data_IF_009353285267
#
_entry.id   IF_009353285267
#
_cell.length_a   1.000
_cell.length_b   1.000
_cell.length_c   1.000
_cell.angle_alpha   90.00
_cell.angle_beta   90.00
_cell.angle_gamma   90.00
#
_symmetry.space_group_name_H-M   'P 1'
#
loop_
_entity.id
_entity.type
_entity.pdbx_description
1 polymer ?
#
# COMPACT_ATOMS: atom_id res chain seq x y z
N UNK A 1 -38.74 -50.01 0.03
CA UNK A 1 -39.22 -49.17 -0.60
C UNK A 1 -37.81 -49.09 -1.60
N UNK A 2 -38.02 -48.92 -2.70
CA UNK A 2 -37.49 -49.16 -4.45
C UNK A 2 -35.73 -48.41 -4.47
N UNK A 3 -34.75 -49.05 -4.21
CA UNK A 3 -33.12 -48.82 -4.75
C UNK A 3 -33.07 -48.44 -5.96
N UNK A 4 -32.82 -47.58 -6.50
CA UNK A 4 -32.21 -47.00 -8.33
C UNK A 4 -30.67 -47.05 -8.06
N UNK A 5 -30.31 -47.56 -8.81
CA UNK A 5 -28.23 -47.73 -9.19
C UNK A 5 -28.52 -46.37 -10.35
N UNK A 6 -27.51 -45.69 -9.36
CA UNK A 6 -26.72 -44.90 -10.35
C UNK A 6 -25.75 -44.94 -11.61
N UNK A 7 -25.73 -44.94 -13.27
CA UNK A 7 -25.21 -45.33 -13.55
C UNK A 7 -23.48 -44.47 -13.67
N UNK A 8 -22.23 -45.47 -14.42
CA UNK A 8 -21.58 -44.88 -14.05
C UNK A 8 -20.91 -44.54 -15.53
N UNK A 9 -20.82 -43.50 -15.59
CA UNK A 9 -20.05 -42.62 -17.02
C UNK A 9 -18.33 -42.84 -17.36
N UNK A 10 -18.39 -43.23 -18.21
CA UNK A 10 -16.69 -43.84 -18.65
C UNK A 10 -16.34 -42.37 -19.25
N UNK A 11 -15.16 -41.87 -18.51
CA UNK A 11 -14.90 -40.62 -19.42
C UNK A 11 -13.58 -40.99 -20.04
N UNK A 12 -13.40 -41.04 -21.46
CA UNK A 12 -12.68 -41.12 -22.49
C UNK A 12 -11.36 -40.07 -22.66
N UNK A 13 -10.22 -40.38 -22.19
CA UNK A 13 -8.83 -39.75 -22.26
C UNK A 13 -8.56 -39.26 -23.82
N UNK A 14 -8.25 -38.03 -24.09
CA UNK A 14 -8.06 -37.45 -25.16
C UNK A 14 -6.67 -37.93 -25.76
N UNK A 15 -6.28 -38.66 -26.52
CA UNK A 15 -5.37 -39.23 -27.25
C UNK A 15 -3.88 -38.10 -27.86
N UNK A 16 -2.94 -38.05 -27.51
CA UNK A 16 -1.69 -37.29 -27.72
C UNK A 16 -1.52 -37.40 -29.29
N UNK A 17 -1.85 -36.77 -29.85
CA UNK A 17 -1.53 -36.03 -31.07
C UNK A 17 0.16 -35.84 -31.70
N UNK A 18 1.27 -36.51 -31.44
CA UNK A 18 2.28 -36.23 -32.18
C UNK A 18 2.18 -35.67 -33.41
N UNK A 19 3.29 -34.08 -33.81
CA UNK A 19 3.68 -33.52 -35.27
C UNK A 19 4.90 -33.34 -34.97
N UNK A 20 5.20 -33.96 -36.11
CA UNK A 20 6.68 -33.69 -36.63
C UNK A 20 7.60 -32.93 -36.43
N UNK A 21 8.77 -32.77 -36.83
CA UNK A 21 9.42 -31.15 -36.68
C UNK A 21 10.01 -31.54 -38.80
N UNK A 22 9.48 -30.21 -39.39
CA UNK A 22 9.55 -30.17 -40.88
C UNK A 22 11.14 -29.27 -40.71
N UNK A 23 11.62 -29.52 -41.59
CA UNK A 23 12.96 -28.59 -41.60
C UNK A 23 12.61 -27.16 -42.31
N UNK A 24 13.14 -25.86 -42.10
CA UNK A 24 12.78 -24.99 -42.59
C UNK A 24 14.41 -24.19 -42.83
N UNK A 25 14.86 -24.56 -44.42
CA UNK A 25 15.94 -23.73 -44.64
C UNK A 25 16.61 -22.28 -44.50
N UNK A 26 17.23 -21.84 -44.74
CA UNK A 26 17.81 -19.93 -44.43
C UNK A 26 17.52 -19.64 -45.54
N UNK A 27 16.56 -19.04 -46.24
CA UNK A 27 16.76 -17.94 -47.30
C UNK A 27 16.07 -16.65 -47.41
N UNK A 28 17.32 -15.22 -47.57
CA UNK A 28 16.31 -14.42 -48.04
C UNK A 28 15.34 -13.36 -47.31
N UNK A 29 15.19 -12.67 -46.57
CA UNK A 29 14.96 -11.49 -46.85
C UNK A 29 15.21 -10.41 -45.86
N UNK A 30 16.01 -9.64 -45.92
CA UNK A 30 16.58 -8.51 -45.18
C UNK A 30 16.38 -7.16 -45.30
N UNK A 31 15.33 -6.95 -46.57
CA UNK A 31 15.20 -5.73 -47.11
C UNK A 31 14.04 -4.91 -46.52
N UNK A 32 13.08 -5.29 -45.77
CA UNK A 32 11.97 -4.15 -45.58
C UNK A 32 11.79 -4.15 -43.80
N UNK A 33 12.51 -4.39 -43.01
CA UNK A 33 12.50 -3.51 -41.62
C UNK A 33 12.82 -2.02 -41.67
N UNK A 34 13.82 -1.40 -42.68
CA UNK A 34 13.79 -0.17 -42.74
C UNK A 34 12.48 0.64 -43.09
N UNK A 35 12.47 0.23 -43.89
CA UNK A 35 10.58 1.21 -44.70
C UNK A 35 9.69 1.06 -43.56
N UNK A 36 9.53 0.08 -42.72
CA UNK A 36 8.62 0.67 -41.50
C UNK A 36 8.90 1.32 -40.32
N UNK A 37 10.55 1.45 -39.66
CA UNK A 37 10.44 1.77 -39.25
C UNK A 37 10.74 3.53 -39.24
N UNK A 38 10.99 3.68 -40.31
CA UNK A 38 10.66 5.39 -41.25
C UNK A 38 9.17 5.85 -41.32
N UNK A 39 8.50 5.08 -41.72
CA UNK A 39 7.17 5.63 -41.38
C UNK A 39 6.46 5.27 -39.28
N UNK A 40 7.49 4.33 -38.84
CA UNK A 40 6.34 5.06 -37.58
C UNK A 40 7.21 5.53 -36.61
N UNK A 41 8.52 6.26 -37.90
CA UNK A 41 9.17 7.74 -36.68
C UNK A 41 8.38 8.81 -37.28
N UNK A 42 8.09 8.79 -38.60
CA UNK A 42 7.35 10.02 -39.22
C UNK A 42 5.98 10.18 -38.36
N UNK A 43 5.44 9.29 -37.78
CA UNK A 43 3.94 9.15 -37.41
C UNK A 43 4.22 9.59 -36.23
N UNK A 44 5.12 9.12 -35.40
CA UNK A 44 5.25 9.43 -33.44
C UNK A 44 5.66 11.34 -33.88
N UNK A 45 7.17 11.80 -34.84
CA UNK A 45 7.14 13.14 -34.74
C UNK A 45 5.81 13.67 -35.51
N UNK A 46 4.76 13.70 -36.34
CA UNK A 46 3.72 14.49 -36.47
C UNK A 46 2.71 13.89 -35.05
N UNK A 47 2.71 12.87 -34.31
CA UNK A 47 1.96 13.41 -33.18
C UNK A 47 2.33 14.30 -32.19
N UNK A 48 3.75 14.20 -32.08
CA UNK A 48 4.96 15.24 -31.13
C UNK A 48 4.46 16.52 -31.32
N UNK A 49 4.98 16.71 -32.33
CA UNK A 49 4.05 18.42 -33.50
C UNK A 49 2.82 18.65 -32.71
N UNK A 50 1.54 17.80 -33.23
CA UNK A 50 0.12 18.19 -32.78
C UNK A 50 0.66 18.01 -30.81
N UNK A 51 0.97 17.42 -29.86
CA UNK A 51 0.95 17.61 -28.85
C UNK A 51 1.39 19.15 -28.33
N UNK A 52 2.71 19.15 -28.76
CA UNK A 52 3.14 20.55 -28.20
C UNK A 52 2.59 21.55 -29.16
N UNK A 53 1.87 21.61 -30.25
CA UNK A 53 1.28 22.75 -30.60
C UNK A 53 0.25 22.70 -29.65
N UNK A 54 -0.76 21.89 -29.00
CA UNK A 54 -2.00 22.09 -28.12
C UNK A 54 -1.26 22.61 -26.89
N UNK A 55 -0.03 22.29 -26.56
CA UNK A 55 0.47 22.56 -25.33
C UNK A 55 0.78 23.87 -25.26
N UNK A 56 1.25 24.62 -26.40
CA UNK A 56 1.67 26.01 -26.79
C UNK A 56 -0.11 26.88 -26.65
N UNK A 57 -1.00 26.40 -27.17
CA UNK A 57 -2.19 26.93 -27.15
C UNK A 57 -2.73 27.01 -26.09
N UNK A 58 -2.29 25.88 -25.25
CA UNK A 58 -3.21 26.37 -23.56
C UNK A 58 -2.02 27.09 -22.99
N UNK A 59 -0.74 27.02 -23.31
CA UNK A 59 -0.37 28.02 -22.61
C UNK A 59 -0.66 29.30 -22.63
N UNK A 60 -0.52 30.21 -24.35
CA UNK A 60 -1.21 30.94 -24.38
C UNK A 60 -2.26 31.36 -24.14
N UNK A 61 -3.36 30.50 -23.96
CA UNK A 61 -4.92 30.61 -23.42
C UNK A 61 -4.62 31.44 -21.90
N UNK A 62 -3.52 30.65 -21.35
CA UNK A 62 -3.31 31.29 -19.98
C UNK A 62 -2.64 32.61 -19.79
N UNK A 63 -1.70 32.47 -20.40
CA UNK A 63 -1.48 33.96 -20.89
C UNK A 63 -2.10 35.65 -21.43
N UNK A 64 -3.33 35.25 -21.95
CA UNK A 64 -3.64 36.28 -21.53
C UNK A 64 -4.66 36.92 -20.88
N UNK A 65 -4.55 36.32 -19.50
CA UNK A 65 -4.48 37.08 -17.94
C UNK A 65 -3.64 37.91 -17.84
N UNK A 66 -2.76 38.77 -18.64
CA UNK A 66 -2.46 39.93 -17.78
C UNK A 66 -3.53 41.03 -17.51
N UNK A 67 -3.72 40.75 -16.01
CA UNK A 67 -4.62 41.57 -14.96
C UNK A 67 -3.54 43.32 -15.06
N UNK A 68 -4.43 44.65 -15.82
CA UNK A 68 -4.02 45.92 -15.61
C UNK A 68 -3.77 45.88 -13.86
N UNK A 69 -2.49 47.13 -13.69
CA UNK A 69 -2.20 46.95 -12.18
C UNK A 69 -3.42 48.10 -11.99
N UNK A 70 -3.81 47.38 -11.03
CA UNK A 70 -5.10 47.89 -9.88
C UNK A 70 -4.42 48.70 -8.47
N UNK A 71 -3.89 49.99 -8.72
CA UNK A 71 -3.23 50.63 -7.32
C UNK A 71 -4.51 50.62 -6.33
N UNK A 72 -4.05 50.40 -4.63
CA UNK A 72 -5.01 50.47 -3.76
C UNK A 72 -5.85 51.73 -3.91
N UNK A 73 -7.12 52.15 -3.43
CA UNK A 73 -7.78 53.35 -3.03
C UNK A 73 -7.46 54.13 -1.94
N UNK A 74 -6.70 55.24 -2.13
CA UNK A 74 -6.09 55.90 -1.32
C UNK A 74 -6.73 56.28 0.42
N UNK A 75 -8.30 56.14 0.17
CA UNK A 75 -8.86 55.83 0.96
C UNK A 75 -8.62 54.70 2.47
N UNK A 76 -7.63 53.80 2.42
CA UNK A 76 -7.76 53.09 3.83
C UNK A 76 -5.71 53.37 3.94
N UNK A 77 -5.78 54.41 3.37
CA UNK A 77 -4.15 54.78 4.33
C UNK A 77 -4.36 56.10 5.42
N UNK A 78 -5.57 56.59 5.35
CA UNK A 78 -5.78 57.59 6.35
C UNK A 78 -6.97 57.61 6.64
N UNK A 79 -8.23 57.09 7.47
CA UNK A 79 -9.22 56.99 7.80
C UNK A 79 -9.17 56.96 9.58
N UNK A 80 -9.36 58.07 10.18
CA UNK A 80 -9.57 58.36 11.85
C UNK A 80 -10.72 58.89 11.59
N UNK A 81 -11.31 58.34 12.57
CA UNK A 81 -12.95 58.79 12.96
C UNK A 81 -13.11 57.79 14.44
N UNK A 82 -13.83 58.56 15.21
CA UNK A 82 -13.83 57.71 16.70
C UNK A 82 -15.37 56.94 16.78
N UNK A 83 -14.97 55.56 17.43
CA UNK A 83 -15.72 54.80 18.05
C UNK A 83 -16.93 55.19 18.20
N UNK A 84 -18.10 54.95 18.53
CA UNK A 84 -19.18 54.91 19.05
C UNK A 84 -19.36 53.39 19.41
N UNK A 85 -19.94 52.72 20.97
CA UNK A 85 -19.78 51.67 21.25
C UNK A 85 -21.74 51.34 21.21
N UNK A 86 -22.23 50.79 19.94
CA UNK A 86 -23.44 50.50 19.94
C UNK A 86 -23.28 48.77 20.16
N UNK A 87 -24.08 48.31 21.17
CA UNK A 87 -23.93 47.08 22.02
C UNK A 87 -25.69 46.90 21.32
N UNK A 88 -25.51 45.79 20.27
CA UNK A 88 -26.72 45.02 19.69
C UNK A 88 -25.89 43.41 19.31
N UNK A 89 -27.30 42.50 20.40
CA UNK A 89 -26.70 41.39 20.11
C UNK A 89 -27.66 41.61 18.75
N UNK A 90 -26.89 40.47 17.61
CA UNK A 90 -27.49 40.00 16.26
C UNK A 90 -27.08 38.60 15.97
N UNK A 91 -28.56 37.86 15.77
CA UNK A 91 -28.35 35.99 15.55
C UNK A 91 -27.59 36.40 14.10
N UNK A 92 -26.68 35.81 13.94
CA UNK A 92 -25.97 35.68 12.55
C UNK A 92 -26.67 34.29 11.73
N UNK A 93 -27.33 35.00 11.14
CA UNK A 93 -28.78 33.87 10.44
C UNK A 93 -27.77 34.74 8.65
N UNK A 94 -26.84 33.25 8.41
CA UNK A 94 -26.14 33.71 7.03
C UNK A 94 -27.30 33.99 6.01
N UNK A 95 -27.52 35.32 5.69
CA UNK A 95 -27.86 35.93 4.18
C UNK A 95 -27.49 35.56 2.70
N UNK A 96 -27.70 33.94 2.40
CA UNK A 96 -27.60 33.86 1.34
C UNK A 96 -27.90 34.86 0.14
N UNK A 97 -26.92 35.43 -0.41
CA UNK A 97 -27.34 36.03 -1.32
C UNK A 97 -28.04 35.20 -2.71
N UNK A 98 -29.46 35.73 -2.71
CA UNK A 98 -30.52 35.01 -3.66
C UNK A 98 -29.88 36.05 -5.33
N UNK A 99 -28.98 35.69 -5.44
CA UNK A 99 -28.50 36.00 -6.76
C UNK A 99 -29.51 35.14 -7.93
N UNK A 100 -30.03 35.63 -8.52
CA UNK A 100 -30.97 35.13 -10.03
C UNK A 100 -30.10 35.11 -11.40
N UNK A 101 -30.12 33.65 -11.43
CA UNK A 101 -28.75 33.35 -12.23
C UNK A 101 -27.88 32.52 -12.14
N UNK A 102 -27.05 31.11 -12.41
CA UNK A 102 -26.70 29.87 -12.73
C UNK A 102 -25.04 30.61 -11.86
N UNK A 103 -25.02 30.62 -10.89
CA UNK A 103 -23.59 30.94 -10.25
C UNK A 103 -22.43 30.55 -10.62
N UNK A 104 -21.46 31.03 -11.11
CA UNK A 104 -20.39 30.78 -11.80
C UNK A 104 -19.60 29.28 -10.60
N UNK A 105 -19.11 28.50 -11.56
CA UNK A 105 -18.55 27.29 -10.33
C UNK A 105 -17.27 27.66 -9.54
N UNK A 106 -16.97 28.82 -9.91
CA UNK A 106 -15.90 29.98 -9.07
C UNK A 106 -16.41 30.63 -8.35
N UNK A 107 -17.09 31.31 -7.88
CA UNK A 107 -17.96 31.80 -6.68
C UNK A 107 -18.89 30.83 -5.91
N UNK A 108 -19.19 29.90 -6.39
CA UNK A 108 -19.70 28.80 -5.40
C UNK A 108 -18.12 28.34 -4.37
N UNK A 109 -18.76 29.53 -3.14
CA UNK A 109 -16.92 29.10 -2.41
C UNK A 109 -17.25 27.18 -2.22
N UNK A 110 -15.94 26.75 -3.07
CA UNK A 110 -15.69 25.26 -2.27
C UNK A 110 -16.05 25.31 -1.21
N UNK A 111 -17.28 24.88 -0.92
CA UNK A 111 -17.93 24.54 0.57
C UNK A 111 -16.54 23.55 1.07
N UNK A 112 -15.45 24.14 1.67
CA UNK A 112 -14.15 23.29 2.00
C UNK A 112 -15.05 21.95 2.00
N UNK A 113 -14.31 21.33 0.96
CA UNK A 113 -14.90 19.48 1.03
C UNK A 113 -13.57 19.19 2.06
N UNK A 114 -14.14 18.88 3.37
CA UNK A 114 -13.45 18.38 3.85
C UNK A 114 -12.54 17.12 3.71
N UNK A 115 -11.91 16.66 2.39
CA UNK A 115 -11.00 16.09 2.60
C UNK A 115 -9.87 15.63 3.27
N UNK A 116 -10.09 14.66 3.86
CA UNK A 116 -9.31 14.42 5.18
C UNK A 116 -7.94 15.04 4.80
N UNK A 117 -7.29 15.27 5.54
CA UNK A 117 -5.80 15.41 5.41
C UNK A 117 -4.85 14.26 5.73
N UNK A 118 -5.29 13.19 4.57
CA UNK A 118 -4.15 12.44 4.17
C UNK A 118 -2.72 12.19 4.45
N UNK A 119 -1.85 13.19 4.36
CA UNK A 119 -0.65 13.56 4.77
C UNK A 119 -0.56 13.50 6.79
N UNK A 120 -1.98 13.88 6.90
CA UNK A 120 -1.75 14.37 8.33
C UNK A 120 -0.96 12.81 9.30
N UNK A 121 0.03 12.83 10.31
CA UNK A 121 0.26 11.59 10.73
C UNK A 121 -1.07 10.60 12.09
N UNK A 122 -1.77 11.97 12.35
CA UNK A 122 -3.69 11.29 13.05
C UNK A 122 -4.15 10.15 12.31
N UNK A 123 -4.35 11.00 10.66
CA UNK A 123 -5.07 10.19 9.57
C UNK A 123 -4.14 8.69 9.26
N UNK A 124 -2.91 8.52 9.18
CA UNK A 124 -2.31 7.73 8.61
C UNK A 124 -1.64 6.46 10.23
N UNK A 125 -1.80 7.19 11.69
CA UNK A 125 -1.86 6.43 12.68
C UNK A 125 -2.98 5.63 12.50
N UNK A 126 -4.89 6.32 12.37
CA UNK A 126 -6.08 5.54 12.46
C UNK A 126 -6.05 4.31 11.24
N UNK A 127 -5.56 5.42 10.23
CA UNK A 127 -5.61 4.37 8.85
C UNK A 127 -4.73 2.65 9.20
N UNK A 128 -3.44 3.15 9.43
CA UNK A 128 -2.25 1.75 9.75
C UNK A 128 -3.07 1.13 11.17
N UNK A 129 -3.76 1.48 12.34
CA UNK A 129 -4.19 0.99 13.25
C UNK A 129 -4.63 -0.20 13.24
N UNK A 130 -5.21 -1.49 12.37
CA UNK A 130 -5.30 -2.49 12.39
C UNK A 130 -4.16 -3.62 11.57
N UNK A 131 -3.21 -3.03 11.26
CA UNK A 131 -1.93 -3.70 10.59
C UNK A 131 -1.06 -3.28 11.72
N UNK A 132 -1.16 -2.32 12.94
CA UNK A 132 -0.08 -1.92 13.42
C UNK A 132 -0.18 -2.87 14.88
N UNK A 133 -1.48 -2.67 15.47
CA UNK A 133 -1.75 -3.79 16.66
C UNK A 133 -1.14 -5.24 16.16
N UNK A 134 -0.19 -5.24 17.37
CA UNK A 134 0.42 -7.06 16.70
C UNK A 134 0.01 -7.89 17.13
N UNK A 135 -1.92 -8.27 17.72
CA UNK A 135 -2.70 -9.25 17.26
C UNK A 135 -2.52 -10.30 19.22
N UNK A 136 -1.89 -9.81 19.26
CA UNK A 136 -1.89 -10.53 20.76
C UNK A 136 -2.51 -9.88 22.02
N UNK A 137 -3.53 -8.75 20.98
CA UNK A 137 -4.84 -7.83 21.81
C UNK A 137 -5.77 -8.89 21.99
N UNK A 138 -5.67 -9.70 21.76
CA UNK A 138 -7.25 -11.07 21.62
C UNK A 138 -7.85 -10.81 23.42
N UNK A 139 -6.69 -10.19 24.49
CA UNK A 139 -7.41 -9.92 26.05
C UNK A 139 -7.98 -9.09 26.33
N UNK A 140 -7.74 -7.82 25.31
CA UNK A 140 -8.43 -6.69 26.09
C UNK A 140 -9.65 -5.83 25.20
N UNK A 141 -10.32 -6.50 24.99
CA UNK A 141 -11.80 -5.93 24.53
C UNK A 141 -12.64 -4.89 25.60
N UNK A 142 -11.63 -3.89 26.10
CA UNK A 142 -12.62 -2.86 26.74
C UNK A 142 -11.93 -1.33 26.11
N UNK A 143 -11.25 -1.10 25.22
CA UNK A 143 -10.28 -0.02 25.70
C UNK A 143 -11.12 1.00 24.06
N UNK A 144 -12.31 0.40 23.26
CA UNK A 144 -12.68 1.22 22.58
C UNK A 144 -13.41 2.56 23.02
N UNK A 145 -14.01 2.78 24.29
CA UNK A 145 -14.72 3.63 24.84
C UNK A 145 -14.36 4.75 25.44
N UNK A 146 -13.19 5.02 25.66
CA UNK A 146 -12.69 6.05 26.47
C UNK A 146 -11.76 6.85 25.69
N UNK A 147 -11.85 7.36 24.66
CA UNK A 147 -11.05 8.12 23.51
C UNK A 147 -11.31 10.02 23.87
N UNK A 148 -12.15 9.96 24.98
CA UNK A 148 -12.27 11.64 25.62
C UNK A 148 -11.51 11.84 27.07
N UNK A 149 -11.09 10.73 27.91
CA UNK A 149 -9.41 11.16 28.40
C UNK A 149 -8.17 11.39 27.55
N UNK A 150 -7.30 12.25 27.17
CA UNK A 150 -5.86 12.42 26.83
C UNK A 150 -5.23 12.13 27.90
N UNK A 151 -5.44 10.25 27.96
CA UNK A 151 -4.10 10.09 28.82
C UNK A 151 -3.25 9.79 27.64
N UNK A 152 -1.81 10.28 28.32
CA UNK A 152 -0.48 10.73 27.27
C UNK A 152 -0.51 9.19 27.59
N UNK A 153 -0.39 8.69 25.99
CA UNK A 153 -0.09 7.33 25.74
C UNK A 153 1.65 6.86 25.90
N UNK A 154 2.22 6.42 27.13
CA UNK A 154 3.23 6.16 27.24
C UNK A 154 4.44 5.78 26.19
N UNK A 155 5.27 6.22 25.94
CA UNK A 155 5.71 5.48 24.22
C UNK A 155 6.55 4.14 24.95
N UNK A 156 7.02 3.08 24.34
CA UNK A 156 7.71 2.22 24.59
C UNK A 156 9.38 2.53 24.66
N UNK A 157 10.45 1.77 25.68
CA UNK A 157 11.82 2.79 25.63
C UNK A 157 12.18 2.59 24.65
N UNK A 158 12.14 1.44 23.43
CA UNK A 158 12.39 0.81 22.02
C UNK A 158 12.20 1.98 21.42
N UNK A 159 11.09 2.71 21.12
CA UNK A 159 10.60 3.48 20.47
C UNK A 159 10.97 5.31 20.64
N UNK A 160 11.38 5.29 22.15
CA UNK A 160 11.73 6.64 22.24
C UNK A 160 13.47 6.76 22.13
N UNK A 161 14.01 5.31 22.41
CA UNK A 161 15.77 5.47 21.25
C UNK A 161 15.45 4.90 19.87
N UNK A 162 14.75 4.74 19.32
CA UNK A 162 14.61 4.60 18.02
C UNK A 162 14.20 6.50 17.60
N UNK A 163 13.32 6.68 18.37
CA UNK A 163 13.23 8.64 17.74
C UNK A 163 14.39 9.66 18.27
N UNK A 164 15.21 9.14 19.10
CA UNK A 164 16.16 9.78 19.97
C UNK A 164 17.37 9.73 18.48
N UNK A 165 17.56 7.99 17.99
CA UNK A 165 18.73 8.44 17.04
C UNK A 165 18.07 9.02 15.42
N UNK A 166 16.39 8.94 15.26
CA UNK A 166 16.64 9.51 14.12
C UNK A 166 16.60 10.93 14.29
N UNK A 167 16.32 12.01 15.23
CA UNK A 167 16.60 13.38 15.51
C UNK A 167 18.36 13.42 15.83
N UNK A 168 18.99 12.55 15.60
CA UNK A 168 20.67 12.57 16.10
C UNK A 168 21.32 12.30 14.56
N UNK A 169 20.45 11.39 13.92
CA UNK A 169 21.07 11.16 12.85
C UNK A 169 20.39 11.25 11.27
N UNK A 170 19.29 11.67 11.74
CA UNK A 170 18.31 12.15 10.00
C UNK A 170 17.70 11.00 9.47
N UNK A 171 16.61 11.30 8.81
CA UNK A 171 15.82 10.30 7.61
C UNK A 171 16.31 9.78 6.39
N UNK A 172 17.64 10.73 6.70
CA UNK A 172 17.91 10.20 5.51
C UNK A 172 18.31 8.88 4.88
N UNK A 173 19.02 8.88 3.26
CA UNK A 173 19.31 7.13 3.38
C UNK A 173 20.41 6.81 3.52
N UNK A 174 21.63 8.01 3.57
CA UNK A 174 22.68 7.59 3.86
C UNK A 174 23.01 7.09 5.43
N UNK A 175 22.51 8.44 5.90
CA UNK A 175 22.22 8.17 7.73
C UNK A 175 21.36 6.90 8.32
N UNK A 176 20.18 6.08 7.38
CA UNK A 176 19.90 5.03 7.47
C UNK A 176 20.45 3.91 7.56
N UNK A 177 21.01 4.47 6.17
CA UNK A 177 22.05 3.08 5.71
C UNK A 177 23.36 2.62 6.98
N UNK A 178 23.61 3.86 7.49
CA UNK A 178 24.92 3.76 8.48
C UNK A 178 24.16 3.27 9.98
N UNK A 179 23.03 3.93 10.37
CA UNK A 179 22.31 2.99 11.38
C UNK A 179 21.92 1.37 11.54
N UNK A 180 21.54 1.06 10.11
CA UNK A 180 20.36 -0.24 10.16
C UNK A 180 21.45 -1.80 10.61
N UNK A 181 23.15 -1.94 10.54
CA UNK A 181 23.96 -2.80 10.87
C UNK A 181 23.79 -2.87 12.91
N UNK A 182 23.46 -1.61 13.28
CA UNK A 182 23.53 -1.76 14.41
C UNK A 182 22.08 -1.57 15.44
N UNK A 183 20.97 -1.95 14.27
CA UNK A 183 19.32 -1.77 14.51
C UNK A 183 19.29 -3.53 14.61
N UNK A 184 18.86 -4.01 15.49
CA UNK A 184 17.91 -5.41 15.76
C UNK A 184 16.52 -5.49 14.87
N UNK A 185 16.24 -6.61 14.26
CA UNK A 185 15.49 -6.55 13.45
C UNK A 185 13.49 -6.31 14.20
N UNK A 186 14.17 -6.31 15.29
CA UNK A 186 12.99 -5.55 16.08
C UNK A 186 12.50 -4.44 16.06
N UNK A 187 14.20 -3.35 16.37
CA UNK A 187 13.88 -1.79 16.51
C UNK A 187 13.85 -1.49 15.09
N UNK A 188 14.42 -2.77 13.86
CA UNK A 188 14.35 -1.72 12.60
C UNK A 188 12.63 -1.46 11.75
N UNK A 189 11.96 -2.70 12.90
CA UNK A 189 10.68 -2.79 12.34
C UNK A 189 9.62 -1.45 13.15
N UNK A 190 10.37 -1.41 14.57
CA UNK A 190 9.50 0.28 15.40
C UNK A 190 10.00 1.16 14.46
N UNK A 191 11.05 1.66 14.09
CA UNK A 191 11.53 2.50 13.12
C UNK A 191 10.39 2.88 11.92
N UNK A 192 10.69 1.52 11.11
CA UNK A 192 9.48 1.39 10.52
C UNK A 192 7.99 2.20 10.41
N UNK A 193 7.37 1.53 11.42
CA UNK A 193 6.16 1.85 11.59
C UNK A 193 5.95 3.16 12.13
N UNK A 194 6.85 3.77 13.07
CA UNK A 194 7.18 5.20 13.66
C UNK A 194 6.90 6.35 12.81
N UNK A 195 8.38 5.95 11.63
CA UNK A 195 8.24 6.91 10.67
C UNK A 195 7.40 6.46 9.62
N UNK A 196 6.48 5.67 9.04
CA UNK A 196 5.46 5.50 8.58
C UNK A 196 3.82 6.27 9.07
N UNK A 197 4.50 6.82 10.00
CA UNK A 197 2.28 7.61 10.48
C UNK A 197 3.04 8.67 11.13
N UNK A 198 4.40 9.39 11.31
CA UNK A 198 5.10 10.23 11.69
C UNK A 198 5.89 10.95 10.75
N UNK A 199 6.42 10.11 10.20
CA UNK A 199 7.13 11.07 8.70
C UNK A 199 7.99 9.85 7.95
N UNK A 200 6.55 9.89 7.09
CA UNK A 200 7.55 8.41 5.83
C UNK A 200 8.34 8.98 4.90
N UNK A 201 9.58 7.82 5.21
CA UNK A 201 10.74 7.76 4.79
C UNK A 201 10.91 7.93 3.52
N UNK A 202 11.53 8.13 2.69
CA UNK A 202 11.68 8.36 1.12
C UNK A 202 12.27 7.01 0.52
N UNK A 203 11.96 7.11 -0.95
CA UNK A 203 11.57 5.49 -1.43
C UNK A 203 13.13 5.41 -1.30
N UNK A 204 14.28 6.03 -1.49
CA UNK A 204 15.71 5.45 -0.89
C UNK A 204 15.89 5.15 0.73
N UNK A 205 15.55 5.95 1.19
CA UNK A 205 15.66 5.64 2.73
C UNK A 205 15.05 4.42 3.55
N UNK A 206 14.05 4.03 3.10
CA UNK A 206 12.82 3.09 3.03
C UNK A 206 13.82 2.02 2.09
N UNK A 207 14.92 2.11 1.23
CA UNK A 207 15.52 0.95 0.41
C UNK A 207 16.45 0.44 1.92
N UNK A 208 16.93 1.47 2.04
CA UNK A 208 18.26 1.54 2.58
C UNK A 208 17.94 1.05 3.78
N UNK A 209 16.72 1.08 4.11
CA UNK A 209 16.13 0.32 6.02
C UNK A 209 16.16 -1.19 5.66
N UNK A 210 14.96 -1.69 4.26
CA UNK A 210 15.00 -3.06 3.85
C UNK A 210 15.98 -3.51 3.94
N UNK A 211 16.90 -3.11 3.08
CA UNK A 211 18.05 -3.90 2.25
C UNK A 211 18.96 -4.36 3.84
N UNK A 212 19.58 -5.63 3.37
CA UNK A 212 19.53 -6.66 2.46
C UNK A 212 17.96 -7.74 2.26
N UNK A 213 17.26 -7.87 3.38
CA UNK A 213 16.36 -8.74 3.60
C UNK A 213 15.34 -8.13 2.88
N UNK A 214 14.91 -7.07 2.95
CA UNK A 214 14.27 -6.20 1.70
C UNK A 214 12.90 -6.00 2.67
N UNK A 215 13.12 -6.38 4.18
CA UNK A 215 11.86 -6.12 5.26
C UNK A 215 12.70 -5.96 6.22
N UNK A 216 12.04 -5.20 7.38
CA UNK A 216 12.17 -4.87 8.45
C UNK A 216 11.23 -5.68 9.63
N UNK A 217 11.88 -6.66 10.07
CA UNK A 217 11.66 -7.36 11.25
C UNK A 217 9.72 -8.49 10.35
N UNK A 218 10.13 -9.06 9.22
CA UNK A 218 9.31 -9.60 8.41
C UNK A 218 8.30 -8.15 7.66
N UNK A 219 8.49 -6.84 8.54
CA UNK A 219 7.38 -6.18 7.64
C UNK A 219 7.52 -5.19 6.44
N UNK A 220 6.97 -4.74 5.88
CA UNK A 220 7.28 -3.87 4.77
C UNK A 220 5.72 -2.77 4.53
N UNK A 221 6.35 -1.64 4.64
CA UNK A 221 5.09 -0.43 4.93
C UNK A 221 6.05 0.42 4.40
N UNK A 222 4.76 1.04 2.92
CA UNK A 222 5.09 1.87 2.36
C UNK A 222 3.94 3.21 2.14
N UNK A 223 4.16 4.42 2.72
CA UNK A 223 3.76 5.00 2.58
C UNK A 223 3.87 6.53 1.16
N UNK A 224 2.60 6.80 0.84
CA UNK A 224 2.43 7.90 0.29
C UNK A 224 2.47 7.69 -1.21
N UNK A 225 1.69 8.71 -2.41
CA UNK A 225 1.72 8.35 -3.47
C UNK A 225 2.83 8.31 -4.99
N UNK A 226 3.98 8.51 -4.42
CA UNK A 226 5.12 8.72 -4.78
C UNK A 226 6.02 7.54 -4.78
N UNK A 227 5.73 6.45 -4.04
CA UNK A 227 6.28 4.97 -3.62
C UNK A 227 5.91 4.24 -4.49
N UNK A 228 7.10 3.70 -5.46
CA UNK A 228 6.75 2.38 -5.77
C UNK A 228 7.40 1.05 -5.28
N UNK A 229 6.65 0.58 -4.97
CA UNK A 229 6.92 -1.18 -4.38
C UNK A 229 7.72 -1.72 -5.53
N UNK A 230 9.04 -1.80 -5.42
CA UNK A 230 10.22 -2.75 -6.42
C UNK A 230 9.95 -4.02 -5.69
N UNK A 231 9.40 -5.07 -6.52
CA UNK A 231 9.42 -6.44 -6.68
C UNK A 231 10.89 -7.26 -6.13
N UNK A 232 11.87 -6.32 -6.20
CA UNK A 232 12.77 -6.81 -5.63
C UNK A 232 12.89 -6.82 -4.05
N UNK A 233 12.28 -5.54 -3.77
CA UNK A 233 12.10 -5.93 -1.78
C UNK A 233 11.20 -6.98 -1.60
N UNK A 234 10.36 -7.22 -1.83
CA UNK A 234 9.63 -9.15 -2.01
C UNK A 234 10.14 -10.23 -2.31
N UNK A 235 11.05 -10.35 -2.48
CA UNK A 235 12.31 -11.54 -2.92
C UNK A 235 13.51 -11.42 -1.99
N UNK A 236 13.96 -10.65 -1.68
CA UNK A 236 15.31 -10.51 -1.16
C UNK A 236 15.67 -11.88 0.14
N UNK A 237 14.53 -12.78 0.07
CA UNK A 237 15.18 -14.39 1.02
C UNK A 237 15.97 -15.03 0.02
N UNK A 238 15.76 -15.23 -1.26
CA UNK A 238 17.00 -16.08 -1.79
C UNK A 238 18.26 -15.47 -2.10
N UNK A 239 19.01 -16.21 -1.03
CA UNK A 239 20.62 -15.61 -0.52
C UNK A 239 20.83 -16.21 -2.55
N UNK A 240 21.24 -14.97 -2.80
CA UNK A 240 21.99 -14.77 -4.38
C UNK A 240 22.94 -15.84 -4.15
N UNK A 241 22.76 -16.72 -4.74
CA UNK A 241 24.05 -17.48 -4.84
C UNK A 241 24.67 -17.13 -6.08
N UNK A 242 25.74 -15.82 -5.51
CA UNK A 242 26.91 -15.46 -6.56
C UNK A 242 27.44 -17.05 -6.85
N UNK A 243 27.03 -17.84 -7.63
CA UNK A 243 27.76 -18.66 -8.21
C UNK A 243 28.98 -18.46 -8.84
N UNK A 244 29.93 -18.72 -8.17
CA UNK A 244 31.56 -18.81 -8.96
C UNK A 244 32.26 -18.13 -8.79
N UNK A 245 33.04 -18.35 -7.03
CA UNK A 245 34.60 -18.11 -7.17
C UNK A 245 34.53 -19.82 -7.35
N UNK A 246 35.02 -19.78 -8.11
CA UNK A 246 35.49 -21.32 -9.16
C UNK A 246 36.94 -21.27 -8.36
N UNK A 247 37.25 -22.89 -7.90
CA UNK A 247 38.48 -23.05 -7.35
C UNK A 247 39.22 -22.98 -5.86
N UNK A 248 38.70 -23.53 -5.35
CA UNK A 248 40.08 -23.84 -4.19
C UNK A 248 39.65 -26.06 -3.65
N UNK A 249 40.58 -26.66 -3.76
CA UNK A 249 40.44 -27.63 -3.68
C UNK A 249 40.09 -28.66 -2.25
N UNK A 250 39.15 -29.50 -2.46
CA UNK A 250 38.89 -29.70 -1.32
C UNK A 250 39.93 -30.71 -0.18
N UNK A 251 40.13 -29.66 0.58
CA UNK A 251 40.86 -29.99 1.80
C UNK A 251 40.36 -30.69 2.85
N UNK A 252 40.90 -32.16 2.81
CA UNK A 252 40.50 -33.18 3.29
C UNK A 252 41.07 -32.67 4.92
N UNK A 253 40.03 -32.29 5.34
CA UNK A 253 40.31 -32.49 7.11
C UNK A 253 39.94 -33.57 7.70
N UNK A 254 40.90 -34.50 8.14
CA UNK A 254 41.10 -35.30 9.20
C UNK A 254 39.77 -35.17 9.93
N UNK A 255 39.34 -36.11 10.57
CA UNK A 255 38.48 -36.53 11.46
C UNK A 255 39.45 -36.58 12.73
N UNK A 256 39.46 -35.01 13.79
CA UNK A 256 39.77 -35.61 14.91
C UNK A 256 38.82 -34.88 15.93
N UNK A 257 37.71 -35.98 15.88
CA UNK A 257 37.25 -35.50 17.40
C UNK A 257 37.70 -35.73 18.41
N UNK A 258 37.18 -34.16 18.27
CA UNK A 258 37.61 -33.02 19.99
C UNK A 258 36.25 -33.47 20.58
N UNK A 259 36.31 -33.84 21.71
CA UNK A 259 35.10 -34.10 22.84
C UNK A 259 34.51 -32.79 22.78
N UNK A 260 33.76 -31.83 21.93
CA UNK A 260 33.38 -30.61 22.53
C UNK A 260 32.40 -30.18 23.28
N UNK A 261 32.74 -29.95 24.69
CA UNK A 261 31.23 -29.70 25.68
C UNK A 261 29.90 -29.01 25.06
N UNK A 262 29.66 -30.50 25.82
CA UNK A 262 27.76 -30.15 25.79
C UNK A 262 26.61 -28.73 26.59
N UNK A 263 27.90 -27.60 26.69
CA UNK A 263 27.46 -27.00 27.43
C UNK A 263 27.75 -25.24 27.58
N UNK A 264 27.53 -25.19 26.19
CA UNK A 264 26.69 -23.83 24.99
C UNK A 264 25.55 -23.79 25.22
N UNK A 265 24.86 -24.49 26.16
CA UNK A 265 23.32 -24.10 26.19
C UNK A 265 23.17 -22.99 26.58
N UNK A 266 22.14 -21.93 25.43
CA UNK A 266 21.45 -21.01 26.28
C UNK A 266 22.31 -19.68 26.39
N UNK A 267 22.83 -19.40 24.94
CA UNK A 267 23.38 -17.85 25.20
C UNK A 267 21.50 -17.18 24.32
N UNK A 268 20.91 -16.33 25.43
CA UNK A 268 20.61 -15.50 25.57
C UNK A 268 20.33 -14.71 24.03
N UNK A 269 21.59 -14.46 23.56
CA UNK A 269 21.75 -13.52 22.36
C UNK A 269 22.79 -13.92 21.15
N UNK A 270 22.98 -15.40 21.50
CA UNK A 270 23.14 -16.07 19.80
C UNK A 270 21.74 -16.02 18.97
N UNK A 271 22.09 -15.18 18.08
CA UNK A 271 21.25 -15.11 16.91
C UNK A 271 20.74 -16.85 16.62
N UNK A 272 19.79 -17.03 16.72
CA UNK A 272 19.08 -18.15 15.93
C UNK A 272 19.07 -17.77 14.27
N UNK A 273 20.26 -18.88 14.49
CA UNK A 273 21.10 -18.70 12.70
C UNK A 273 20.70 -19.12 11.07
N UNK A 274 19.18 -19.26 11.83
CA UNK A 274 18.37 -20.48 10.66
C UNK A 274 16.66 -19.66 10.47
N UNK A 275 16.51 -18.82 11.42
CA UNK A 275 15.00 -18.07 11.14
C UNK A 275 15.14 -16.74 10.14
N UNK A 276 15.71 -17.46 8.83
CA UNK A 276 15.17 -16.24 8.05
C UNK A 276 13.76 -15.67 7.81
N UNK A 277 13.75 -14.18 8.84
CA UNK A 277 12.36 -14.11 8.47
C UNK A 277 11.70 -13.79 7.29
N UNK A 278 10.71 -14.59 6.90
CA UNK A 278 10.04 -13.88 5.56
C UNK A 278 9.36 -13.04 5.90
N UNK A 279 9.05 -12.44 4.81
CA UNK A 279 8.20 -11.05 5.31
C UNK A 279 6.76 -12.15 5.21
N UNK A 280 6.06 -11.60 6.61
CA UNK A 280 4.87 -11.51 6.94
C UNK A 280 3.71 -10.59 6.77
N UNK A 281 4.60 -9.62 6.86
CA UNK A 281 3.40 -8.38 6.86
C UNK A 281 3.48 -7.18 5.90
N UNK A 282 2.71 -6.18 4.83
CA UNK A 282 2.64 -5.74 4.25
C UNK A 282 1.60 -4.70 4.07
N UNK A 283 2.19 -3.37 4.22
CA UNK A 283 1.20 -2.29 4.51
C UNK A 283 1.44 -1.59 2.89
N UNK A 284 0.70 -0.74 2.34
CA UNK A 284 0.42 0.13 1.16
C UNK A 284 -0.71 1.21 1.65
N UNK A 285 0.04 2.20 1.73
CA UNK A 285 -0.77 3.51 2.25
C UNK A 285 -0.85 4.51 1.50
N UNK A 286 -1.90 4.99 0.32
CA UNK A 286 -1.95 5.48 -0.63
C UNK A 286 -0.50 5.18 -1.92
N UNK A 287 -0.51 4.24 -2.18
CA UNK A 287 0.68 3.98 -2.54
C UNK A 287 0.64 3.30 -4.31
N UNK A 288 1.02 3.73 -5.17
CA UNK A 288 0.33 2.41 -6.32
C UNK A 288 0.74 1.13 -5.98
N UNK A 289 -0.46 0.44 -6.41
CA UNK A 289 -0.44 -1.39 -6.05
C UNK A 289 0.19 -1.37 -7.99
N UNK A 290 1.11 -1.74 -8.29
CA UNK A 290 1.80 -2.44 -9.38
C UNK A 290 0.95 -3.87 -9.55
N UNK A 291 -0.21 -3.83 -10.99
CA UNK A 291 -1.02 -5.22 -10.83
C UNK A 291 -0.19 -6.81 -11.32
N UNK A 292 1.22 -6.25 -11.65
CA UNK A 292 2.22 -7.40 -11.59
C UNK A 292 2.74 -8.12 -10.53
N UNK A 293 2.66 -7.29 -9.48
CA UNK A 293 2.75 -7.93 -8.32
C UNK A 293 2.19 -8.46 -7.21
N UNK A 294 1.09 -8.32 -7.05
CA UNK A 294 -0.02 -9.42 -6.29
C UNK A 294 0.45 -10.70 -7.03
N UNK A 295 0.80 -11.48 -7.94
CA UNK A 295 1.34 -13.21 -8.23
C UNK A 295 2.72 -12.85 -7.80
N UNK A 296 3.76 -12.09 -7.42
CA UNK A 296 4.69 -11.99 -6.27
C UNK A 296 4.58 -11.52 -5.37
N UNK A 297 3.98 -11.61 -4.81
CA UNK A 297 3.48 -11.30 -3.12
C UNK A 297 4.50 -12.43 -2.43
N UNK A 298 4.81 -12.59 -1.40
CA UNK A 298 5.45 -13.94 -0.78
C UNK A 298 4.08 -14.59 -0.13
N UNK A 299 3.60 -16.02 -0.43
CA UNK A 299 3.28 -17.02 -0.02
C UNK A 299 3.14 -16.86 1.39
N UNK A 300 4.26 -16.45 1.97
CA UNK A 300 3.97 -16.27 3.83
C UNK A 300 3.52 -15.13 4.41
N UNK A 301 2.93 -14.03 3.79
CA UNK A 301 2.26 -13.17 4.25
C UNK A 301 1.05 -13.08 4.94
N UNK A 302 1.15 -13.17 5.82
CA UNK A 302 -0.17 -13.32 7.23
C UNK A 302 -0.72 -11.47 7.32
N UNK A 303 -0.59 -10.46 6.92
CA UNK A 303 -1.21 -9.85 7.13
C UNK A 303 -0.59 -8.48 5.95
N UNK A 304 -2.16 -7.79 5.33
CA UNK A 304 -1.83 -7.60 4.07
C UNK A 304 -2.83 -5.92 4.28
N UNK A 305 -2.09 -4.57 4.27
CA UNK A 305 -2.83 -3.44 4.30
C UNK A 305 -2.97 -3.02 2.82
N UNK A 306 -3.92 -2.80 2.36
CA UNK A 306 -4.00 -2.29 1.09
C UNK A 306 -4.81 -0.86 1.37
N UNK A 307 -4.36 0.14 1.83
CA UNK A 307 -5.25 1.47 2.11
C UNK A 307 -5.19 2.61 1.24
N UNK A 308 -6.46 3.00 1.05
CA UNK A 308 -6.43 4.23 0.30
C UNK A 308 -5.84 4.19 -1.31
N UNK A 309 -5.52 3.58 -1.62
CA UNK A 309 -4.99 3.31 -3.44
C UNK A 309 -5.77 4.11 -3.89
N UNK A 310 -4.84 4.51 -5.16
CA UNK A 310 -4.79 5.22 -5.70
C UNK A 310 -5.96 5.18 -7.21
N UNK A 311 -6.42 3.68 -7.21
CA UNK A 311 -6.06 2.70 -8.20
C UNK A 311 -6.96 1.65 -7.70
N UNK A 312 -8.22 1.02 -8.59
CA UNK A 312 -8.72 -0.52 -8.12
C UNK A 312 -7.73 -1.18 -8.55
N UNK A 313 -7.66 -2.42 -7.50
CA UNK A 313 -6.71 -3.28 -7.59
C UNK A 313 -7.15 -4.87 -7.69
N UNK A 314 -6.63 -5.77 -8.29
CA UNK A 314 -7.69 -6.98 -8.81
C UNK A 314 -7.43 -8.16 -7.72
N UNK A 315 -8.49 -7.95 -6.46
CA UNK A 315 -7.87 -8.52 -4.79
C UNK A 315 -8.51 -9.88 -5.50
N UNK A 316 -8.82 -10.46 -6.62
CA UNK A 316 -9.70 -11.46 -6.64
C UNK A 316 -8.25 -12.46 -6.68
N UNK A 317 -7.24 -12.11 -6.95
CA UNK A 317 -5.95 -12.61 -7.07
C UNK A 317 -5.36 -13.10 -5.68
N UNK A 318 -5.70 -12.15 -4.82
CA UNK A 318 -5.09 -12.47 -3.58
C UNK A 318 -5.48 -13.52 -2.99
N UNK A 319 -6.59 -14.52 -2.61
CA UNK A 319 -6.18 -15.77 -2.33
C UNK A 319 -5.74 -16.82 -2.85
N UNK A 320 -5.18 -16.68 -3.88
CA UNK A 320 -3.83 -17.49 -5.01
C UNK A 320 -3.02 -17.47 -4.71
N UNK A 321 -2.52 -15.92 -4.21
CA UNK A 321 -1.32 -15.47 -3.80
C UNK A 321 -0.88 -15.33 -2.15
N UNK A 322 -1.37 -15.39 -1.57
CA UNK A 322 -1.30 -15.27 -0.18
C UNK A 322 -2.27 -15.92 0.56
N UNK A 323 -2.03 -17.46 0.55
CA UNK A 323 -3.08 -18.09 1.43
C UNK A 323 -3.05 -18.22 3.01
N UNK A 324 -1.74 -17.74 2.86
CA UNK A 324 -1.93 -17.48 4.32
C UNK A 324 -1.99 -16.58 5.25
N UNK A 325 -2.86 -15.85 4.54
CA UNK A 325 -3.33 -14.33 5.22
C UNK A 325 -4.72 -14.34 6.36
N UNK A 326 -3.98 -13.92 7.32
CA UNK A 326 -4.93 -13.34 8.76
C UNK A 326 -5.66 -12.53 8.50
N UNK A 327 -4.87 -11.37 8.13
CA UNK A 327 -5.52 -9.81 7.95
C UNK A 327 -5.92 -9.29 6.78
N UNK A 328 -6.87 -8.82 6.20
CA UNK A 328 -7.04 -8.06 5.42
C UNK A 328 -7.44 -6.55 5.12
N UNK A 329 -6.72 -5.82 5.34
CA UNK A 329 -7.46 -3.98 5.49
C UNK A 329 -7.32 -3.64 4.27
N UNK A 330 -8.68 -2.91 3.62
CA UNK A 330 -9.05 -2.26 2.75
C UNK A 330 -9.59 -1.14 2.80
N UNK A 331 -9.20 -0.41 4.02
CA UNK A 331 -9.81 0.58 4.48
C UNK A 331 -9.45 1.72 3.23
N UNK A 332 -10.79 3.04 3.27
CA UNK A 332 -10.56 4.17 2.74
C UNK A 332 -10.32 3.85 1.03
N UNK A 333 -10.62 2.90 0.40
CA UNK A 333 -11.04 2.42 -0.95
C UNK A 333 -12.41 3.03 -1.08
N UNK A 334 -12.35 4.10 -2.11
CA UNK A 334 -13.72 4.51 -2.22
C UNK A 334 -14.40 3.48 -3.33
N UNK A 335 -13.31 3.18 -4.10
CA UNK A 335 -13.37 2.02 -5.28
C UNK A 335 -14.36 0.88 -5.23
N UNK A 336 -14.43 0.20 -3.81
CA UNK A 336 -14.84 -0.76 -3.67
C UNK A 336 -16.25 -0.86 -3.76
N UNK A 337 -16.89 0.20 -2.83
CA UNK A 337 -18.27 0.49 -3.28
C UNK A 337 -18.57 0.69 -4.68
N UNK A 338 -18.32 1.42 -5.50
CA UNK A 338 -18.34 1.49 -7.07
C UNK A 338 -18.76 0.25 -7.94
N UNK A 339 -19.69 -0.46 -8.51
CA UNK A 339 -19.46 -1.27 -9.80
C UNK A 339 -18.57 -0.75 -10.95
N UNK A 340 -17.54 -1.19 -11.30
CA UNK A 340 -16.65 -0.92 -12.27
C UNK A 340 -17.46 -1.53 -13.62
N UNK A 341 -18.24 -0.68 -14.56
CA UNK A 341 -18.65 -0.52 -15.47
C UNK A 341 -19.77 -1.64 -15.43
N UNK A 342 -20.75 -1.74 -14.75
CA UNK A 342 -21.93 -2.13 -14.28
C UNK A 342 -21.75 -3.45 -14.12
N UNK A 343 -20.61 -4.13 -13.67
CA UNK A 343 -19.79 -5.23 -13.38
C UNK A 343 -20.33 -5.33 -11.49
N UNK A 344 -20.13 -6.59 -10.97
CA UNK A 344 -20.15 -6.96 -9.56
C UNK A 344 -19.37 -6.05 -8.88
N UNK A 345 -19.37 -5.75 -8.19
CA UNK A 345 -18.02 -5.01 -6.86
C UNK A 345 -17.15 -5.77 -7.44
N UNK A 346 -16.05 -4.89 -6.40
CA UNK A 346 -14.69 -5.90 -6.45
C UNK A 346 -14.65 -6.69 -6.05
N UNK A 347 -15.01 -6.95 -4.46
CA UNK A 347 -15.18 -7.67 -3.19
C UNK A 347 -16.18 -9.17 -3.91
N UNK A 348 -16.97 -8.79 -4.60
CA UNK A 348 -17.85 -9.85 -4.87
C UNK A 348 -17.26 -10.69 -5.60
N UNK A 349 -16.32 -10.02 -6.50
CA UNK A 349 -15.45 -11.04 -7.20
C UNK A 349 -14.51 -11.68 -6.81
N UNK A 350 -14.28 -12.01 -5.83
CA UNK A 350 -13.39 -12.99 -4.60
C UNK A 350 -14.54 -13.74 -4.29
N UNK A 351 -13.28 -14.93 -4.64
CA UNK A 351 -13.71 -16.49 -3.78
C UNK A 351 -13.38 -16.44 -3.13
N UNK A 352 -14.49 -15.79 -2.04
CA UNK A 352 -14.47 -15.93 -0.58
C UNK A 352 -13.95 -16.90 0.33
N UNK A 353 -14.63 -17.95 -0.49
CA UNK A 353 -14.51 -20.00 0.54
C UNK A 353 -13.22 -20.44 0.21
N UNK A 354 -12.15 -19.47 -0.36
CA UNK A 354 -10.69 -19.88 -0.70
C UNK A 354 -9.72 -19.34 0.48
N UNK A 355 -10.52 -18.25 1.08
CA UNK A 355 -9.49 -17.40 2.33
C UNK A 355 -10.06 -18.41 3.84
N UNK A 356 -9.46 -19.66 3.77
CA UNK A 356 -9.34 -20.26 5.09
C UNK A 356 -8.73 -20.00 6.51
N UNK A 357 -7.56 -19.24 6.11
CA UNK A 357 -7.05 -18.52 7.94
C UNK A 357 -7.23 -17.12 7.44
N UNK A 358 -8.40 -16.15 6.52
CA UNK A 358 -8.53 -14.65 6.92
C UNK A 358 -9.78 -15.03 8.20
N UNK A 359 -9.10 -14.13 9.56
CA UNK A 359 -10.01 -13.64 10.79
C UNK A 359 -10.09 -12.26 10.51
N UNK A 360 -9.34 -11.35 9.64
CA UNK A 360 -9.74 -9.73 10.24
C UNK A 360 -9.76 -9.31 9.19
N UNK A 361 -11.13 -8.51 8.63
CA UNK A 361 -11.61 -7.79 7.21
C UNK A 361 -11.91 -6.42 7.51
N UNK A 362 -9.97 -5.90 7.33
CA UNK A 362 -10.94 -4.02 7.66
C UNK A 362 -11.90 -3.64 6.33
N UNK A 363 -12.68 -2.73 5.86
CA UNK A 363 -13.48 -2.33 5.26
C UNK A 363 -13.98 -1.14 5.33
N UNK A 364 -13.41 -0.33 6.82
CA UNK A 364 -13.24 1.31 7.19
C UNK A 364 -13.56 2.17 5.95
N UNK A 365 -14.38 2.91 6.23
CA UNK A 365 -14.53 4.27 5.31
C UNK A 365 -14.56 3.98 3.07
N UNK A 366 -14.90 2.72 2.85
CA UNK A 366 -14.89 2.60 1.70
C UNK A 366 -16.17 2.69 0.95
N UNK A 367 -16.95 3.12 1.63
CA UNK A 367 -18.06 3.79 0.97
C UNK A 367 -19.21 2.22 0.99
N UNK A 368 -19.01 1.18 1.23
CA UNK A 368 -19.43 0.07 1.70
C UNK A 368 -20.57 0.49 2.94
N UNK A 369 -22.18 -0.05 2.61
CA UNK A 369 -23.30 -0.23 3.69
C UNK A 369 -22.83 -1.37 4.08
N UNK A 370 -23.35 -1.33 5.93
CA UNK A 370 -23.29 -2.56 6.66
C UNK A 370 -24.35 -3.74 6.01
N UNK A 371 -25.37 -3.17 5.55
CA UNK A 371 -26.36 -3.82 5.16
C UNK A 371 -25.98 -4.99 3.26
N UNK A 372 -24.50 -4.29 2.93
CA UNK A 372 -23.90 -5.06 1.87
C UNK A 372 -24.18 -6.25 1.59
N UNK A 373 -24.60 -6.83 0.51
CA UNK A 373 -24.88 -8.39 0.48
C UNK A 373 -23.59 -8.75 0.13
N UNK A 374 -22.52 -8.54 -0.35
CA UNK A 374 -20.78 -8.72 -0.20
C UNK A 374 -20.64 -9.35 1.38
N UNK A 375 -21.20 -8.33 1.90
CA UNK A 375 -20.56 -8.56 3.32
C UNK A 375 -20.82 -9.56 3.64
N UNK A 376 -22.33 -9.21 3.57
CA UNK A 376 -22.97 -10.47 4.01
C UNK A 376 -22.99 -12.05 3.96
N UNK A 377 -22.20 -12.23 2.44
CA UNK A 377 -21.84 -13.47 1.85
C UNK A 377 -20.18 -13.76 2.33
N UNK A 378 -19.50 -12.78 2.53
CA UNK A 378 -17.79 -12.84 3.35
C UNK A 378 -17.91 -13.64 4.61
N UNK A 379 -19.39 -13.34 4.95
CA UNK A 379 -19.42 -13.59 6.72
C UNK A 379 -20.38 -15.18 6.69
N UNK A 380 -21.00 -15.45 5.86
CA UNK A 380 -21.93 -16.68 5.51
C UNK A 380 -20.91 -18.09 5.89
N UNK A 381 -21.08 -18.29 7.31
CA UNK A 381 -19.90 -19.75 7.19
C UNK A 381 -18.67 -19.66 7.71
N UNK A 382 -18.04 -18.88 7.72
CA UNK A 382 -17.06 -18.47 8.35
C UNK A 382 -16.45 -17.81 9.56
N UNK A 383 -17.43 -17.31 10.37
CA UNK A 383 -17.07 -16.97 11.57
C UNK A 383 -17.59 -18.17 12.85
N UNK A 384 -15.80 -19.13 13.45
CA UNK A 384 -16.05 -19.69 14.62
C UNK A 384 -16.06 -18.45 15.40
N UNK A 385 -16.71 -19.12 16.56
CA UNK A 385 -16.47 -17.58 17.64
C UNK A 385 -15.30 -17.48 18.01
N UNK A 386 -15.25 -16.19 18.05
CA UNK A 386 -13.90 -15.86 18.48
C UNK A 386 -13.27 -14.84 16.94
N UNK A 387 -13.87 -14.68 15.65
CA UNK A 387 -13.59 -13.92 14.71
C UNK A 387 -14.21 -12.71 14.62
N UNK A 388 -13.73 -11.51 14.66
CA UNK A 388 -14.16 -10.03 14.86
C UNK A 388 -14.33 -9.31 13.33
N UNK A 389 -15.02 -9.07 12.63
CA UNK A 389 -14.99 -7.97 11.29
C UNK A 389 -15.08 -7.11 12.14
N UNK A 390 -13.54 -6.28 12.66
CA UNK A 390 -13.48 -4.74 13.14
C UNK A 390 -13.89 -3.66 12.52
N UNK A 391 -15.11 -3.81 12.83
CA UNK A 391 -15.55 -2.20 12.55
C UNK A 391 -15.93 -2.56 10.84
N UNK A 392 -17.03 -2.05 10.78
CA UNK A 392 -17.61 -0.90 9.76
C UNK A 392 -18.38 0.17 10.50
N UNK A 393 -17.25 1.08 10.63
CA UNK A 393 -17.60 2.42 10.93
C UNK A 393 -17.92 3.51 9.71
N UNK A 394 -19.59 3.45 9.47
CA UNK A 394 -19.84 3.75 8.36
C UNK A 394 -20.42 5.31 8.73
#
# INVERSE_FOLDING_TARGET
>A
MSSKPRARGTYKAPVHRALDPLLILPGSHVADKTERDVNHRLHALRGEHFRHDLNIRRALAASTRATPRQSLPYGQIFGTGPQEPVTESSMDVPLTPNTAGPVPKSWVPMSESHEPDFDSPSWRAAALELFLDDGNSASTSNSSTNRHGGEIALLSLPLLCVRSLLATYGSDAESIAALRPYLPPAARRILLRDTAVHEPLSSSALAALLAPDGHAGGEVVIVGPGQVLKPELLRAGEPQQDGRVETSEPVRMDAREEWRDEDEEDSWDAPTDGDLYTASGLALLRAPLPVRLLPSLPATLTRLSLIALPSPAPLHRLPGACPLLELLDLGWNTWLAKPAWGEDTALARIRWERWTRLRVLGVRETGLDAESKVLRVVNEGRWVEGMEVVEIIA
#
